data_IF_451092478684
#
_entry.id   IF_451092478684
#
_cell.length_a   1.000
_cell.length_b   1.000
_cell.length_c   1.000
_cell.angle_alpha   90.00
_cell.angle_beta   90.00
_cell.angle_gamma   90.00
#
_symmetry.space_group_name_H-M   'P 1'
#
loop_
_entity.id
_entity.type
_entity.pdbx_description
1 polymer ?
#
# COMPACT_ATOMS: atom_id res chain seq x y z
N UNK A 1 -18.60 -8.55 10.91
CA UNK A 1 -17.30 -7.85 9.91
C UNK A 1 -18.02 -6.52 9.06
N UNK A 2 -17.16 -5.54 9.23
CA UNK A 2 -17.92 -4.21 8.88
C UNK A 2 -17.67 -4.19 7.05
N UNK A 3 -18.69 -4.02 6.22
CA UNK A 3 -19.08 -4.15 4.84
C UNK A 3 -17.42 -3.10 4.45
N UNK A 4 -16.85 -4.39 3.63
CA UNK A 4 -15.19 -3.61 2.92
C UNK A 4 -14.19 -4.20 4.20
N UNK A 5 -13.97 -4.52 5.62
CA UNK A 5 -13.09 -5.22 6.52
C UNK A 5 -12.61 -6.53 5.41
N UNK A 6 -11.27 -6.27 4.95
CA UNK A 6 -9.93 -7.33 4.22
C UNK A 6 -9.72 -8.33 5.60
N UNK A 7 -10.22 -8.18 6.69
CA UNK A 7 -9.03 -8.70 7.73
C UNK A 7 -7.98 -8.31 7.88
N UNK A 8 -7.08 -8.59 8.76
CA UNK A 8 -5.93 -8.24 9.09
C UNK A 8 -4.65 -8.76 8.11
N UNK A 9 -3.44 -7.70 8.28
CA UNK A 9 -2.14 -7.87 7.50
C UNK A 9 -1.26 -7.84 8.74
N UNK A 10 -0.97 -9.13 9.36
CA UNK A 10 -0.31 -9.62 10.87
C UNK A 10 0.95 -10.01 9.99
N UNK A 11 1.44 -9.92 9.00
CA UNK A 11 3.08 -10.11 8.72
C UNK A 11 3.42 -8.70 7.46
N UNK A 12 4.82 -8.60 7.30
CA UNK A 12 4.98 -8.17 6.72
C UNK A 12 4.50 -8.56 5.44
N UNK A 13 3.91 -8.08 4.31
CA UNK A 13 3.81 -8.53 3.13
C UNK A 13 4.71 -8.44 2.48
N UNK A 14 5.08 -9.41 1.68
CA UNK A 14 6.14 -8.93 0.52
C UNK A 14 5.14 -9.46 -1.01
N UNK A 15 5.52 -8.57 -1.64
CA UNK A 15 4.76 -9.18 -3.14
C UNK A 15 4.98 -10.58 -3.32
N UNK A 16 4.59 -11.20 -4.31
CA UNK A 16 4.85 -12.76 -4.58
C UNK A 16 6.84 -12.14 -5.76
N UNK A 17 7.15 -13.16 -5.87
CA UNK A 17 8.06 -12.93 -6.41
C UNK A 17 8.39 -12.70 -7.90
N UNK A 18 7.40 -12.75 -8.30
CA UNK A 18 6.97 -12.86 -9.78
C UNK A 18 6.29 -10.96 -9.90
N UNK A 19 6.09 -10.50 -8.88
CA UNK A 19 5.21 -9.39 -8.79
C UNK A 19 6.32 -8.46 -8.70
N UNK A 20 7.14 -8.59 -8.09
CA UNK A 20 8.45 -7.39 -7.53
C UNK A 20 9.02 -6.87 -9.08
N UNK A 21 9.17 -8.04 -10.40
CA UNK A 21 9.71 -7.41 -11.19
C UNK A 21 8.70 -6.17 -12.49
N UNK A 22 7.61 -6.05 -11.79
CA UNK A 22 6.27 -5.20 -12.27
C UNK A 22 6.17 -4.06 -11.59
N UNK A 23 7.22 -4.09 -9.93
CA UNK A 23 7.23 -2.64 -9.29
C UNK A 23 7.42 -1.21 -9.86
N UNK A 24 8.22 -1.26 -11.03
CA UNK A 24 9.25 0.13 -11.43
C UNK A 24 8.46 0.01 -12.96
N UNK A 25 7.22 -0.98 -13.68
CA UNK A 25 6.94 -0.93 -14.69
C UNK A 25 5.88 -0.10 -14.70
N UNK A 26 5.39 0.69 -15.79
CA UNK A 26 4.48 1.48 -16.20
C UNK A 26 3.59 1.52 -17.68
N UNK A 27 2.24 1.25 -17.29
CA UNK A 27 2.04 0.42 -18.49
C UNK A 27 0.55 1.38 -18.81
N UNK A 28 0.49 1.44 -19.66
CA UNK A 28 -0.21 2.63 -20.81
C UNK A 28 -1.39 1.48 -21.03
N UNK A 29 -2.16 2.08 -20.75
CA UNK A 29 -3.61 1.37 -21.25
C UNK A 29 -4.50 2.95 -22.15
N UNK A 30 -5.54 1.96 -23.00
CA UNK A 30 -5.89 2.72 -23.91
C UNK A 30 -7.59 3.21 -23.90
N UNK A 31 -8.08 4.03 -23.75
CA UNK A 31 -9.82 3.90 -24.06
C UNK A 31 -10.35 3.87 -25.25
N UNK A 32 -10.96 2.60 -25.52
CA UNK A 32 -11.06 1.93 -26.68
C UNK A 32 -11.72 3.28 -27.94
N UNK A 33 -12.40 4.20 -27.36
CA UNK A 33 -13.73 5.18 -28.04
C UNK A 33 -12.71 6.53 -28.82
N UNK A 34 -11.40 6.85 -28.16
CA UNK A 34 -11.58 8.40 -27.96
C UNK A 34 -9.77 8.62 -28.04
N UNK A 35 -9.05 8.08 -28.21
CA UNK A 35 -7.61 7.87 -28.61
C UNK A 35 -6.99 8.07 -26.88
N UNK A 36 -7.85 8.40 -25.73
CA UNK A 36 -7.25 8.95 -24.38
C UNK A 36 -6.58 7.61 -23.79
N UNK A 37 -5.52 7.88 -23.24
CA UNK A 37 -4.92 6.80 -22.10
C UNK A 37 -4.60 7.11 -20.90
N UNK A 38 -4.36 6.12 -20.30
CA UNK A 38 -3.78 6.66 -18.92
C UNK A 38 -3.31 5.71 -18.25
N UNK A 39 -1.76 5.96 -17.37
CA UNK A 39 -0.59 5.49 -17.46
C UNK A 39 -0.93 4.85 -15.39
N UNK A 40 -0.76 3.34 -15.38
CA UNK A 40 -1.01 3.10 -14.64
C UNK A 40 0.57 2.11 -14.01
N UNK A 41 1.10 2.34 -12.72
CA UNK A 41 2.44 2.30 -12.41
C UNK A 41 2.31 0.78 -11.17
N UNK A 42 3.50 0.18 -11.41
CA UNK A 42 3.11 -1.02 -10.49
C UNK A 42 2.36 -1.83 -10.92
N UNK A 43 2.06 -2.93 -10.42
CA UNK A 43 1.35 -4.37 -10.54
C UNK A 43 0.28 -4.36 -11.62
N UNK A 44 -0.17 -4.98 -12.64
CA UNK A 44 -1.35 -4.84 -13.24
C UNK A 44 -2.24 -5.66 -12.75
N UNK A 45 -2.13 -7.09 -11.96
CA UNK A 45 -2.94 -7.70 -11.66
C UNK A 45 -3.18 -7.90 -10.12
N UNK A 46 -4.32 -8.19 -9.57
CA UNK A 46 -5.09 -7.91 -8.08
C UNK A 46 -4.31 -8.78 -7.70
N UNK A 47 -3.74 -9.78 -8.09
CA UNK A 47 -3.40 -10.97 -7.52
C UNK A 47 -2.26 -11.10 -6.95
N UNK A 48 -1.32 -10.14 -7.27
CA UNK A 48 0.10 -9.30 -6.74
C UNK A 48 -0.16 -8.84 -5.49
N UNK A 49 -1.46 -8.68 -4.90
CA UNK A 49 -2.12 -7.64 -3.42
C UNK A 49 -2.01 -9.10 -2.17
N UNK A 50 -2.42 -8.48 -1.39
CA UNK A 50 -2.99 -9.27 -0.15
C UNK A 50 -4.10 -10.39 -0.82
N UNK A 51 -4.42 -11.26 0.10
CA UNK A 51 -5.19 -12.43 -0.21
C UNK A 51 -6.69 -11.46 0.28
N UNK A 52 -7.11 -12.00 -0.72
CA UNK A 52 -8.54 -11.03 -0.30
C UNK A 52 -8.84 -9.52 -1.11
N UNK A 53 -7.46 -8.96 -1.13
CA UNK A 53 -7.72 -7.47 -2.04
C UNK A 53 -8.46 -7.17 -2.81
N UNK A 54 -8.83 -6.44 -2.76
CA UNK A 54 -9.64 -5.84 -3.83
C UNK A 54 -9.44 -4.25 -4.62
N UNK A 55 -9.00 -3.84 -5.56
CA UNK A 55 -9.16 -2.34 -6.36
C UNK A 55 -9.67 -1.30 -5.92
N UNK A 56 -11.65 -1.36 -5.04
CA UNK A 56 -11.69 -0.63 -4.60
C UNK A 56 -11.48 0.02 -3.29
N UNK A 57 -11.61 1.15 -3.62
CA UNK A 57 -11.02 2.65 -2.51
C UNK A 57 -11.78 2.35 -1.39
N UNK A 58 -12.82 1.76 -1.55
CA UNK A 58 -14.00 1.11 -0.34
C UNK A 58 -13.52 0.17 0.59
N UNK A 59 -12.68 -0.51 -0.35
CA UNK A 59 -12.51 -1.96 1.20
C UNK A 59 -10.70 -1.38 1.65
N UNK A 60 -10.93 -1.88 2.76
CA UNK A 60 -9.30 -1.88 3.66
C UNK A 60 -9.27 -3.31 4.45
N UNK A 61 -7.83 -3.40 5.07
CA UNK A 61 -7.31 -3.93 6.22
C UNK A 61 -7.47 -3.79 7.21
N UNK A 62 -7.19 -3.65 8.24
CA UNK A 62 -7.80 -3.69 9.97
C UNK A 62 -7.10 -4.91 10.99
N UNK A 63 -6.79 -4.88 11.85
CA UNK A 63 -5.40 -4.02 11.74
C UNK A 63 -3.91 -3.88 11.21
N UNK A 64 -3.67 -3.13 10.31
CA UNK A 64 -2.73 -2.84 9.43
C UNK A 64 -1.97 -2.05 9.45
N UNK A 65 -0.53 -2.15 8.55
CA UNK A 65 0.15 -1.39 8.82
C UNK A 65 0.65 -1.05 6.90
N UNK A 66 0.92 0.33 6.29
CA UNK A 66 1.35 0.14 4.97
C UNK A 66 2.41 -1.45 4.51
N UNK A 67 2.19 -2.02 3.45
CA UNK A 67 2.98 -3.06 3.12
C UNK A 67 4.25 -2.99 2.69
N UNK A 68 5.16 -3.80 2.93
CA UNK A 68 6.38 -3.34 1.78
C UNK A 68 6.58 -2.48 0.69
N UNK A 69 7.30 -1.64 0.24
CA UNK A 69 7.13 -1.28 -1.23
C UNK A 69 6.27 0.24 -1.09
N UNK A 70 5.35 0.52 -0.14
CA UNK A 70 4.22 0.85 -0.04
C UNK A 70 4.28 2.30 1.04
N UNK A 71 3.62 3.43 1.06
CA UNK A 71 4.19 4.37 2.24
C UNK A 71 2.68 5.20 2.01
N UNK A 72 2.38 5.70 3.24
CA UNK A 72 0.77 7.03 3.64
C UNK A 72 1.17 7.96 2.49
N UNK A 73 0.03 7.88 1.12
CA UNK A 73 0.18 8.64 0.40
C UNK A 73 -0.91 10.34 0.93
N UNK A 74 -1.62 9.37 2.02
CA UNK A 74 -2.80 10.18 2.90
C UNK A 74 -3.38 9.29 3.98
N UNK A 75 -3.83 10.22 4.80
CA UNK A 75 -4.29 9.90 6.40
C UNK A 75 -5.26 10.82 7.01
N UNK A 76 -6.20 9.50 7.34
CA UNK A 76 -7.49 10.52 8.46
C UNK A 76 -7.56 9.77 9.64
N UNK A 77 -8.10 10.18 10.56
CA UNK A 77 -8.51 9.79 11.66
C UNK A 77 -10.50 9.68 11.39
N UNK A 78 -10.69 8.54 12.19
CA UNK A 78 -11.66 8.47 12.67
C UNK A 78 -11.97 8.29 14.18
N UNK A 79 -13.50 8.82 14.89
CA UNK A 79 -13.16 8.71 16.23
C UNK A 79 -14.87 7.96 16.53
N UNK A 80 -14.65 6.64 17.13
CA UNK A 80 -16.40 5.98 17.34
C UNK A 80 -15.91 5.90 18.92
N UNK A 81 -16.67 7.06 19.57
CA UNK A 81 -16.63 6.90 21.45
C UNK A 81 -15.20 7.17 21.82
N UNK A 82 -14.69 6.91 22.78
CA UNK A 82 -13.66 6.67 22.95
C UNK A 82 -12.36 6.36 22.07
N UNK A 83 -12.69 5.91 20.91
CA UNK A 83 -11.42 4.85 20.32
C UNK A 83 -11.13 5.76 19.08
N UNK A 84 -10.49 5.79 18.70
CA UNK A 84 -9.58 6.76 17.59
C UNK A 84 -9.11 5.75 16.34
N UNK A 85 -9.65 5.45 15.36
CA UNK A 85 -8.75 4.50 14.50
C UNK A 85 -8.47 5.75 13.71
N UNK A 86 -7.09 5.65 12.77
CA UNK A 86 -6.23 6.06 11.83
C UNK A 86 -6.39 5.35 10.58
N UNK A 87 -6.81 5.69 9.39
CA UNK A 87 -7.02 5.55 8.29
C UNK A 87 -6.21 5.92 7.19
N UNK A 88 -5.11 5.12 6.98
CA UNK A 88 -4.18 5.75 5.50
C UNK A 88 -4.85 4.48 4.26
N UNK A 89 -4.06 5.45 3.26
CA UNK A 89 -4.20 5.20 1.69
C UNK A 89 -2.31 4.69 1.56
N UNK A 90 -2.43 3.54 1.34
CA UNK A 90 -1.11 3.24 1.44
C UNK A 90 -0.82 3.23 -0.30
N UNK A 91 0.13 3.51 -0.76
CA UNK A 91 1.02 4.35 -1.91
C UNK A 91 2.06 3.64 -2.50
N UNK A 92 2.63 3.32 -3.29
CA UNK A 92 4.01 2.77 -4.49
C UNK A 92 4.86 3.72 -3.83
N UNK A 93 6.42 3.37 -3.33
CA UNK A 93 7.11 4.27 -2.49
C UNK A 93 8.02 5.31 -3.80
N UNK A 94 8.62 4.60 -4.97
CA UNK A 94 8.88 5.10 -6.12
C UNK A 94 8.56 6.35 -6.56
N UNK A 95 6.84 7.08 -6.28
CA UNK A 95 7.08 8.42 -7.31
C UNK A 95 6.29 9.12 -5.53
N UNK A 96 6.11 10.46 -5.70
CA UNK A 96 5.48 11.14 -5.32
C UNK A 96 3.77 11.30 -5.36
N UNK A 97 3.17 10.27 -4.88
CA UNK A 97 2.04 9.77 -4.90
C UNK A 97 1.53 10.53 -3.42
N UNK A 98 -0.27 11.55 -4.19
CA UNK A 98 -1.37 11.87 -3.35
C UNK A 98 -2.56 10.90 -3.56
N UNK A 99 -3.13 10.78 -2.46
CA UNK A 99 -4.63 9.90 -2.62
C UNK A 99 -5.36 10.37 -3.51
N UNK A 100 -6.01 9.93 -4.69
CA UNK A 100 -7.36 9.78 -5.96
C UNK A 100 -8.26 10.55 -5.29
N UNK A 101 -8.39 11.92 -5.84
CA UNK A 101 -9.61 12.94 -5.07
C UNK A 101 -10.69 12.96 -6.96
N UNK A 102 -10.17 12.67 -8.24
CA UNK A 102 -10.84 12.22 -8.96
C UNK A 102 -11.60 11.18 -8.61
N UNK A 103 -12.58 11.61 -9.83
CA UNK A 103 -13.69 10.54 -9.62
C UNK A 103 -14.43 10.36 -11.30
N UNK A 104 -13.72 11.49 -12.35
CA UNK A 104 -14.09 11.71 -13.37
C UNK A 104 -14.31 10.54 -14.46
N UNK A 105 -13.34 9.38 -14.64
CA UNK A 105 -13.32 8.45 -15.14
C UNK A 105 -13.29 6.82 -14.34
N UNK A 106 -13.81 5.44 -15.10
CA UNK A 106 -13.46 5.17 -14.06
C UNK A 106 -12.34 4.23 -13.26
N UNK A 107 -11.60 4.30 -14.27
CA UNK A 107 -10.12 3.80 -13.04
C UNK A 107 -9.81 4.55 -11.95
N UNK A 108 -10.39 5.82 -12.24
CA UNK A 108 -10.07 7.07 -10.55
C UNK A 108 -10.95 6.27 -9.23
N UNK A 109 -11.60 4.93 -9.27
CA UNK A 109 -12.31 4.37 -8.54
C UNK A 109 -11.34 3.01 -8.20
N UNK A 110 -10.36 2.68 -8.80
CA UNK A 110 -9.97 1.38 -8.85
C UNK A 110 -8.72 1.52 -8.53
N UNK A 111 -7.80 2.85 -9.12
CA UNK A 111 -6.37 3.54 -9.00
C UNK A 111 -6.62 4.45 -7.86
N UNK A 112 -6.18 4.22 -6.77
CA UNK A 112 -6.35 5.10 -5.51
C UNK A 112 -5.03 5.96 -5.36
N UNK A 113 -3.93 6.02 -5.97
CA UNK A 113 -3.10 6.75 -5.93
C UNK A 113 -2.65 7.28 -7.42
N UNK A 114 -2.74 8.70 -7.33
CA UNK A 114 -2.21 9.70 -8.52
C UNK A 114 -1.14 10.41 -7.98
N UNK A 115 -0.10 11.01 -9.04
CA UNK A 115 0.96 11.57 -9.37
C UNK A 115 0.63 12.37 -10.34
N UNK A 116 0.22 13.56 -10.07
CA UNK A 116 0.09 15.02 -11.02
C UNK A 116 1.87 15.03 -11.42
N UNK A 117 2.48 14.68 -12.37
CA UNK A 117 3.60 14.82 -12.96
C UNK A 117 3.28 16.38 -14.18
N UNK A 118 3.64 17.58 -13.11
CA UNK A 118 3.09 18.76 -13.27
C UNK A 118 3.79 18.84 -15.26
N UNK A 119 3.26 19.94 -15.98
CA UNK A 119 3.46 19.57 -17.89
C UNK A 119 4.84 20.60 -17.70
N UNK A 120 5.87 20.88 -16.83
CA UNK A 120 7.11 21.24 -16.48
C UNK A 120 8.15 20.17 -16.05
N UNK A 121 7.46 19.31 -15.67
CA UNK A 121 8.35 18.41 -15.55
C UNK A 121 8.50 17.09 -16.51
N UNK A 122 9.10 17.52 -18.05
CA UNK A 122 8.87 16.08 -19.31
C UNK A 122 9.93 14.88 -18.91
N UNK A 123 9.38 14.20 -18.06
CA UNK A 123 10.33 13.05 -17.51
C UNK A 123 10.14 11.84 -18.73
N UNK A 124 11.38 11.28 -19.32
CA UNK A 124 11.01 10.07 -20.30
C UNK A 124 10.72 9.13 -19.42
N UNK A 125 9.07 8.52 -20.17
CA UNK A 125 8.64 7.07 -19.27
C UNK A 125 9.34 5.65 -20.27
N UNK A 126 9.87 4.73 -19.93
CA UNK A 126 9.05 3.53 -20.63
C UNK A 126 8.27 2.78 -20.13
N UNK A 127 7.24 3.07 -20.95
CA UNK A 127 6.01 2.11 -20.90
C UNK A 127 5.78 0.58 -21.58
N UNK A 128 5.16 -0.22 -21.19
CA UNK A 128 4.50 -1.10 -21.61
C UNK A 128 2.86 -0.65 -22.24
N UNK A 129 2.79 -0.10 -23.80
CA UNK A 129 1.33 -0.50 -24.20
C UNK A 129 0.94 -1.91 -24.27
N UNK A 130 -0.45 -1.78 -23.49
CA UNK A 130 -0.97 -3.17 -22.96
C UNK A 130 -2.01 -3.25 -23.88
N UNK A 131 -2.46 -2.20 -25.13
CA UNK A 131 -3.49 -1.60 -25.72
C UNK A 131 -3.38 -3.02 -26.72
N UNK A 132 -2.43 -3.99 -27.49
CA UNK A 132 -2.40 -4.40 -28.83
C UNK A 132 -2.30 -6.25 -28.52
N UNK A 133 -2.42 -6.57 -27.02
CA UNK A 133 -2.13 -7.96 -26.22
C UNK A 133 -0.91 -8.26 -26.90
N UNK A 134 0.18 -7.51 -26.88
CA UNK A 134 1.35 -7.34 -27.71
C UNK A 134 2.27 -6.68 -26.50
N UNK A 135 3.07 -7.13 -25.00
CA UNK A 135 3.32 -5.90 -24.54
C UNK A 135 4.39 -5.30 -25.42
N UNK A 136 4.63 -4.11 -26.18
CA UNK A 136 5.19 -3.75 -26.87
C UNK A 136 5.79 -2.57 -26.02
N UNK A 137 7.10 -2.41 -24.73
CA UNK A 137 8.08 -1.51 -25.24
C UNK A 137 8.34 -0.19 -25.68
N UNK A 138 7.74 0.70 -25.40
CA UNK A 138 7.58 2.36 -26.47
C UNK A 138 8.43 2.97 -25.35
N UNK A 139 9.39 3.86 -25.79
CA UNK A 139 9.87 5.01 -24.92
C UNK A 139 9.15 5.94 -25.56
N UNK A 140 8.81 6.31 -24.52
CA UNK A 140 7.56 7.91 -24.69
C UNK A 140 8.35 8.99 -24.59
N UNK A 141 8.44 9.89 -24.57
CA UNK A 141 9.23 11.33 -24.20
C UNK A 141 7.95 12.35 -24.20
N UNK A 142 7.09 12.87 -23.18
CA UNK A 142 6.31 13.81 -22.92
C UNK A 142 4.85 13.15 -22.58
N UNK A 143 4.66 11.98 -21.69
CA UNK A 143 3.24 11.68 -21.28
C UNK A 143 2.75 12.90 -20.87
N UNK A 144 1.34 13.34 -21.45
CA UNK A 144 0.32 14.38 -20.86
C UNK A 144 -0.34 13.28 -20.22
N UNK A 145 -0.48 13.62 -18.78
CA UNK A 145 -1.44 13.23 -17.75
C UNK A 145 -0.59 12.29 -16.83
N UNK A 146 -1.35 12.25 -15.20
CA UNK A 146 -1.12 11.60 -14.32
C UNK A 146 -0.29 10.10 -14.12
N UNK A 147 0.12 9.93 -13.17
CA UNK A 147 0.69 8.06 -13.18
C UNK A 147 -0.42 7.80 -11.75
N UNK A 148 -0.73 7.13 -12.00
CA UNK A 148 -1.83 6.38 -11.42
C UNK A 148 -1.19 5.01 -11.14
N UNK A 149 -1.71 4.29 -9.44
CA UNK A 149 -1.60 3.16 -9.25
C UNK A 149 -2.57 2.78 -8.47
N UNK A 150 -2.68 1.50 -7.82
CA UNK A 150 -3.36 1.01 -7.14
C UNK A 150 -2.89 1.11 -5.90
N UNK A 151 -3.77 1.37 -4.88
CA UNK A 151 -3.73 1.90 -3.50
C UNK A 151 -4.14 0.59 -2.59
N UNK A 152 -3.44 0.65 -1.11
CA UNK A 152 -3.93 -0.23 -0.58
C UNK A 152 -4.05 0.40 1.13
N UNK A 153 -5.67 0.95 1.19
CA UNK A 153 -6.10 0.82 2.26
C UNK A 153 -5.97 0.03 3.55
N UNK A 154 -5.68 1.22 4.77
CA UNK A 154 -5.34 0.23 5.73
C UNK A 154 -5.93 0.95 7.24
N UNK A 155 -6.13 0.54 8.35
CA UNK A 155 -6.56 0.98 9.40
C UNK A 155 -6.23 0.36 10.39
N UNK A 156 -6.04 1.14 11.64
CA UNK A 156 -5.60 0.44 12.53
C UNK A 156 -6.00 1.12 14.07
N UNK A 157 -5.85 1.11 15.19
CA UNK A 157 -5.54 1.89 16.50
C UNK A 157 -3.95 1.57 16.87
N UNK A 158 -3.82 2.75 17.72
CA UNK A 158 -2.35 3.17 18.39
C UNK A 158 -2.16 1.59 19.25
N UNK A 159 -3.37 0.97 19.45
CA UNK A 159 -3.22 -0.02 20.84
C UNK A 159 -2.85 -1.63 20.02
N UNK A 160 -3.14 -1.56 18.61
CA UNK A 160 -3.18 -2.95 18.00
C UNK A 160 -1.92 -3.26 17.56
N UNK A 161 -0.44 -2.36 17.96
CA UNK A 161 0.73 -2.63 17.62
C UNK A 161 1.24 -2.76 18.91
N UNK A 162 1.10 -2.42 20.04
CA UNK A 162 1.70 -2.62 21.34
C UNK A 162 2.19 -3.70 21.28
N UNK A 163 3.36 -4.39 21.29
CA UNK A 163 4.04 -5.32 21.72
C UNK A 163 4.11 -5.10 23.17
N UNK A 164 3.13 -6.56 23.26
CA UNK A 164 3.05 -7.33 25.00
C UNK A 164 4.50 -7.72 25.61
N UNK A 165 5.65 -6.72 25.83
CA UNK A 165 6.92 -7.05 26.56
C UNK A 165 6.28 -7.83 27.82
N UNK A 166 6.06 -9.35 27.37
CA UNK A 166 5.96 -10.23 29.07
C UNK A 166 7.68 -10.18 29.73
N UNK A 167 7.19 -9.22 30.78
CA UNK A 167 8.48 -9.53 31.00
C UNK A 167 8.26 -10.83 32.18
N UNK A 168 9.67 -11.65 31.58
CA UNK A 168 9.58 -13.45 31.68
C UNK A 168 10.64 -12.85 33.10
N UNK A 169 9.81 -12.66 34.21
CA UNK A 169 10.85 -12.52 35.33
C UNK A 169 11.11 -14.36 35.89
N UNK A 170 12.56 -14.37 35.31
CA UNK A 170 13.30 -15.82 34.93
C UNK A 170 13.86 -15.40 36.70
N UNK A 171 12.86 -16.36 37.88
CA UNK A 171 13.89 -16.28 39.43
C UNK A 171 14.53 -17.66 39.03
N UNK A 172 16.34 -17.03 38.95
CA UNK A 172 16.80 -18.81 38.84
C UNK A 172 17.22 -18.95 40.86
N UNK A 173 17.17 -20.22 41.10
CA UNK A 173 17.58 -20.62 42.26
C UNK A 173 18.87 -20.77 42.09
N UNK A 174 19.82 -19.95 42.39
CA UNK A 174 20.88 -20.23 42.51
C UNK A 174 21.27 -20.65 44.02
N UNK A 175 21.52 -22.11 44.23
CA UNK A 175 21.89 -23.02 45.70
C UNK A 175 22.96 -22.62 46.32
N UNK A 176 23.50 -21.50 46.83
CA UNK A 176 24.31 -21.15 48.04
C UNK A 176 23.26 -19.52 48.62
N UNK A 177 23.34 -19.76 49.99
CA UNK A 177 22.62 -18.77 50.74
C UNK A 177 21.43 -18.08 50.71
N UNK A 178 20.52 -18.24 50.65
CA UNK A 178 19.24 -17.62 51.28
C UNK A 178 19.26 -15.75 50.44
N UNK A 179 19.44 -15.79 49.50
CA UNK A 179 19.14 -14.07 48.74
C UNK A 179 18.38 -14.81 47.04
N UNK A 180 17.35 -14.04 47.15
CA UNK A 180 16.24 -14.62 45.81
C UNK A 180 16.96 -13.32 45.17
N UNK A 181 17.73 -13.02 44.12
CA UNK A 181 17.86 -12.11 43.14
C UNK A 181 16.89 -12.45 42.27
N UNK A 182 15.90 -11.18 42.18
CA UNK A 182 14.78 -11.45 40.65
C UNK A 182 16.03 -10.11 39.59
N UNK A 183 16.65 -10.57 38.33
CA UNK A 183 16.99 -9.43 37.17
C UNK A 183 15.51 -9.11 36.57
N UNK A 184 15.45 -7.61 36.18
CA UNK A 184 15.12 -7.26 35.10
C UNK A 184 15.29 -7.34 33.93
N UNK A 185 15.20 -8.39 32.75
CA UNK A 185 15.36 -8.39 31.79
C UNK A 185 15.05 -7.40 30.86
N UNK A 186 15.58 -6.30 29.97
CA UNK A 186 14.13 -5.46 29.07
C UNK A 186 15.09 -5.66 27.75
N UNK A 187 14.53 -6.37 27.12
CA UNK A 187 14.98 -6.67 25.49
C UNK A 187 13.92 -6.06 24.53
#
# INVERSE_FOLDING_TARGET
MTDGDLGPITTSLALAEECTADLDSVYKHRWETDGWYWLQHGPQETTCFPSGYSALTSQYFSPANCPYGYTPACSSTYAIGTITETIQTCCPTEYDYQCQTETSYPWHYTLGCANDVSESEWTTWTVIDVSDKSSTITTSTGLEGGLNAFSIQVRFQSSDFVSTTSSINVCGLYSFETHAVCALVIS
#
